data_IF_848038993176
#
_entry.id   IF_848038993176
#
_cell.length_a   1.000
_cell.length_b   1.000
_cell.length_c   1.000
_cell.angle_alpha   90.00
_cell.angle_beta   90.00
_cell.angle_gamma   90.00
#
_symmetry.space_group_name_H-M   'P 1'
#
loop_
_entity.id
_entity.type
_entity.pdbx_description
1 polymer ?
#
# COMPACT_ATOMS: atom_id res chain seq x y z
N UNK A 1 -4.38 -15.24 22.68
CA UNK A 1 -4.21 -14.46 21.33
C UNK A 1 -4.31 -14.81 19.59
N UNK A 2 -4.95 -16.11 19.96
CA UNK A 2 -5.42 -16.48 18.74
C UNK A 2 -7.11 -16.17 17.73
N UNK A 3 -7.76 -15.46 18.90
CA UNK A 3 -9.39 -15.43 18.52
C UNK A 3 -9.45 -13.75 18.20
N UNK A 4 -8.09 -12.78 17.98
CA UNK A 4 -8.31 -11.81 17.72
C UNK A 4 -7.65 -11.73 16.10
N UNK A 5 -7.51 -12.49 15.76
CA UNK A 5 -6.85 -12.76 13.81
C UNK A 5 -7.88 -12.85 13.15
N UNK A 6 -8.67 -13.99 13.38
CA UNK A 6 -10.40 -14.17 12.29
C UNK A 6 -11.09 -12.82 12.80
N UNK A 7 -11.43 -12.05 13.97
CA UNK A 7 -12.17 -10.97 14.53
C UNK A 7 -11.25 -9.63 13.62
N UNK A 8 -10.05 -10.24 13.23
CA UNK A 8 -9.55 -8.35 12.47
C UNK A 8 -9.72 -9.00 11.18
N UNK A 9 -9.28 -10.18 10.79
CA UNK A 9 -9.50 -10.34 9.13
C UNK A 9 -11.54 -9.90 8.75
N UNK A 10 -12.40 -10.29 9.44
CA UNK A 10 -13.51 -10.23 9.11
C UNK A 10 -13.78 -8.29 9.21
N UNK A 11 -13.19 -7.63 10.25
CA UNK A 11 -13.36 -6.34 10.63
C UNK A 11 -12.36 -5.87 9.13
N UNK A 12 -11.56 -6.16 7.94
CA UNK A 12 -11.16 -5.78 7.21
C UNK A 12 -11.89 -6.58 6.10
N UNK A 13 -12.28 -6.94 6.24
CA UNK A 13 -13.36 -8.22 4.66
C UNK A 13 -13.56 -7.46 3.37
N UNK A 14 -13.84 -6.23 3.51
CA UNK A 14 -13.65 -5.75 1.95
C UNK A 14 -12.52 -5.43 1.37
N UNK A 15 -11.66 -5.32 1.94
CA UNK A 15 -9.82 -4.86 1.31
C UNK A 15 -9.56 -6.40 1.64
N UNK A 16 -9.71 -7.12 2.42
CA UNK A 16 -8.79 -8.63 2.34
C UNK A 16 -9.35 -9.29 1.14
N UNK A 17 -10.82 -9.29 1.25
CA UNK A 17 -10.84 -10.04 -0.23
C UNK A 17 -10.45 -9.14 -1.89
N UNK A 18 -10.59 -7.76 -1.27
CA UNK A 18 -9.85 -7.44 -2.78
C UNK A 18 -8.26 -8.02 -2.92
N UNK A 19 -7.18 -7.60 -1.60
CA UNK A 19 -5.82 -7.97 -1.50
C UNK A 19 -6.02 -9.63 -2.18
N UNK A 20 -7.02 -10.19 -1.50
CA UNK A 20 -6.69 -11.85 -2.35
C UNK A 20 -6.59 -11.97 -3.61
N UNK A 21 -8.20 -11.49 -4.11
CA UNK A 21 -8.18 -11.48 -5.49
C UNK A 21 -6.75 -10.93 -6.13
N UNK A 22 -6.40 -9.47 -6.42
CA UNK A 22 -5.05 -9.06 -6.55
C UNK A 22 -3.80 -9.90 -6.36
N UNK A 23 -3.62 -10.67 -4.95
CA UNK A 23 -2.40 -11.94 -5.63
C UNK A 23 -2.99 -13.30 -6.07
N UNK A 24 -3.99 -13.40 -6.82
CA UNK A 24 -3.91 -14.25 -7.52
C UNK A 24 -4.04 -14.21 -9.17
N UNK A 25 -4.91 -12.57 -9.53
CA UNK A 25 -4.61 -12.19 -10.77
C UNK A 25 -3.10 -12.16 -10.99
N UNK A 26 -2.27 -11.01 -9.53
CA UNK A 26 -0.58 -11.13 -10.09
C UNK A 26 0.12 -12.05 -9.76
N UNK A 27 -0.84 -13.48 -9.72
CA UNK A 27 0.60 -14.45 -9.59
C UNK A 27 1.16 -14.23 -8.24
N UNK A 28 0.84 -13.24 -7.37
CA UNK A 28 1.83 -12.53 -6.15
C UNK A 28 2.62 -14.07 -5.45
N UNK A 29 3.99 -14.25 -5.09
CA UNK A 29 4.29 -14.87 -4.36
C UNK A 29 4.49 -14.50 -2.74
N UNK A 30 4.07 -14.82 -1.39
CA UNK A 30 4.44 -14.56 -0.32
C UNK A 30 6.00 -14.54 -0.19
N UNK A 31 6.73 -13.02 0.49
CA UNK A 31 7.72 -12.72 1.01
C UNK A 31 7.47 -12.67 2.31
N UNK A 32 9.21 -12.64 2.72
CA UNK A 32 9.25 -11.71 4.14
C UNK A 32 10.74 -11.03 3.99
N UNK A 33 10.50 -9.86 4.64
CA UNK A 33 12.25 -9.12 4.45
C UNK A 33 12.01 -7.83 5.13
N UNK A 34 12.86 -7.44 6.61
CA UNK A 34 12.75 -6.92 7.51
C UNK A 34 11.45 -7.00 8.00
N UNK A 35 11.47 -8.40 8.53
CA UNK A 35 10.05 -8.37 9.45
C UNK A 35 9.15 -8.05 9.04
N UNK A 36 8.79 -7.91 7.42
CA UNK A 36 7.37 -7.61 7.19
C UNK A 36 7.08 -8.34 5.57
N UNK A 37 5.71 -9.09 6.44
CA UNK A 37 5.36 -10.40 4.75
C UNK A 37 4.52 -9.60 3.94
N UNK A 38 5.16 -9.85 2.96
CA UNK A 38 4.36 -9.34 1.25
C UNK A 38 4.09 -9.80 0.19
N UNK A 39 3.61 -10.07 -0.73
CA UNK A 39 3.00 -10.21 -1.78
C UNK A 39 3.93 -9.71 -3.13
N UNK A 40 4.86 -10.65 -3.84
CA UNK A 40 5.84 -10.02 -4.70
C UNK A 40 5.11 -10.23 -6.23
N UNK A 41 5.02 -9.61 -7.00
CA UNK A 41 4.70 -9.56 -8.52
C UNK A 41 6.09 -9.62 -9.19
N UNK A 42 6.65 -10.86 -9.73
CA UNK A 42 7.76 -10.66 -10.58
C UNK A 42 7.57 -10.48 -12.19
N UNK A 43 5.96 -10.50 -12.44
CA UNK A 43 5.24 -10.01 -14.24
C UNK A 43 4.14 -9.26 -13.40
N UNK A 44 4.20 -8.36 -13.00
CA UNK A 44 2.95 -7.56 -12.87
C UNK A 44 2.32 -7.10 -13.83
N UNK A 45 0.82 -7.29 -13.89
CA UNK A 45 0.07 -6.45 -15.25
C UNK A 45 0.32 -5.39 -15.17
N UNK A 46 -0.69 -4.07 -16.06
CA UNK A 46 -0.68 -3.08 -16.52
C UNK A 46 -1.23 -1.96 -14.31
N UNK A 47 -1.61 -2.96 -14.39
CA UNK A 47 -2.17 -2.18 -12.92
C UNK A 47 -1.06 -1.85 -11.58
N UNK A 48 -0.53 -3.40 -11.26
CA UNK A 48 0.46 -3.24 -10.85
C UNK A 48 1.84 -3.00 -11.29
N UNK A 49 2.03 -2.64 -11.98
CA UNK A 49 3.88 -2.64 -12.79
C UNK A 49 3.89 -0.67 -11.95
N UNK A 50 5.56 -0.95 -11.33
CA UNK A 50 5.95 -0.15 -10.92
C UNK A 50 4.97 0.29 -9.36
N UNK A 51 4.13 0.12 -8.92
CA UNK A 51 3.22 -0.14 -7.95
C UNK A 51 3.19 -0.71 -6.41
N UNK A 52 3.47 -0.36 -5.40
CA UNK A 52 2.83 -1.36 -4.25
C UNK A 52 1.60 -0.51 -3.38
N UNK A 53 0.82 -1.68 -3.08
CA UNK A 53 -0.77 -1.51 -2.43
C UNK A 53 -0.66 -2.04 -1.23
N UNK A 54 -1.14 -1.81 -0.20
CA UNK A 54 -1.73 -2.37 0.84
C UNK A 54 -2.95 -2.76 0.84
N UNK A 55 -4.07 -4.04 1.09
CA UNK A 55 -5.36 -4.31 1.39
C UNK A 55 -5.81 -4.93 2.57
N UNK A 56 -5.79 -4.10 3.89
CA UNK A 56 -6.39 -5.06 4.78
C UNK A 56 -4.60 -6.05 5.05
N UNK A 57 -4.36 -7.01 5.09
CA UNK A 57 -3.49 -8.30 5.22
C UNK A 57 -2.18 -8.41 4.55
N UNK A 58 -3.03 -8.04 3.22
CA UNK A 58 -1.89 -8.03 2.10
C UNK A 58 -1.18 -6.64 1.40
N UNK A 59 0.11 -6.56 1.53
CA UNK A 59 0.89 -5.72 1.02
C UNK A 59 1.64 -6.31 -0.26
N UNK A 60 1.07 -5.97 -1.48
CA UNK A 60 1.64 -6.41 -2.61
C UNK A 60 2.21 -5.33 -3.53
N UNK A 61 3.33 -5.94 -3.95
CA UNK A 61 4.38 -4.82 -4.87
C UNK A 61 4.96 -5.44 -5.79
N UNK A 62 5.16 -4.70 -6.51
CA UNK A 62 5.90 -4.78 -8.07
C UNK A 62 7.41 -5.38 -7.47
N UNK A 63 8.19 -6.61 -7.69
CA UNK A 63 9.24 -7.05 -7.69
C UNK A 63 10.69 -5.24 -7.85
N UNK A 64 10.36 -5.15 -9.14
CA UNK A 64 10.69 -3.71 -9.20
C UNK A 64 10.87 -2.65 -8.29
N UNK A 65 10.28 -2.41 -7.21
CA UNK A 65 10.07 -1.54 -6.57
C UNK A 65 9.77 -2.43 -5.51
N UNK A 66 10.22 -3.24 -4.64
CA UNK A 66 10.25 -4.17 -3.31
C UNK A 66 11.28 -3.32 -2.74
N UNK A 67 11.77 -2.25 -2.59
CA UNK A 67 12.44 -1.96 -1.24
C UNK A 67 11.83 -1.64 -0.36
N UNK A 68 13.48 -1.40 0.99
CA UNK A 68 12.75 -1.03 2.43
C UNK A 68 12.05 -0.14 2.62
N UNK A 69 12.16 0.94 1.75
CA UNK A 69 11.60 2.11 2.23
C UNK A 69 9.95 1.73 1.87
N UNK A 70 9.51 1.33 0.40
CA UNK A 70 8.27 1.03 0.44
C UNK A 70 7.50 0.14 0.78
N UNK A 71 8.23 -1.11 1.42
CA UNK A 71 7.71 -1.89 2.42
C UNK A 71 7.23 -1.49 3.56
N UNK A 72 8.15 -0.45 4.30
CA UNK A 72 7.71 0.43 5.47
C UNK A 72 6.36 1.06 4.94
N UNK A 73 6.66 1.80 3.82
CA UNK A 73 5.44 2.81 3.86
C UNK A 73 4.11 2.02 3.63
N UNK A 74 3.61 0.50 2.83
CA UNK A 74 3.07 -0.51 2.99
C UNK A 74 2.50 -0.70 4.09
N UNK A 75 3.27 -0.94 5.04
CA UNK A 75 2.95 -1.59 6.84
C UNK A 75 2.49 -0.56 6.98
N UNK A 76 2.60 0.77 6.75
CA UNK A 76 1.99 1.74 7.28
C UNK A 76 0.41 1.56 6.90
N UNK A 77 0.04 1.47 5.68
CA UNK A 77 -1.25 1.55 5.12
C UNK A 77 -1.92 0.35 5.35
N UNK A 78 -1.12 -0.75 5.87
CA UNK A 78 -1.58 -1.84 6.62
C UNK A 78 -2.13 -1.82 8.08
N UNK A 79 -1.33 -0.79 8.55
CA UNK A 79 -2.10 -0.72 9.90
C UNK A 79 -2.88 0.76 10.02
N UNK A 80 -2.91 2.06 8.65
CA UNK A 80 -4.34 2.27 8.69
C UNK A 80 -5.39 0.93 8.41
N UNK A 81 -5.30 0.19 7.43
CA UNK A 81 -6.69 -0.46 7.49
C UNK A 81 -6.79 -1.46 8.74
N UNK A 82 -5.93 -1.89 9.35
CA UNK A 82 -6.79 -2.44 10.53
C UNK A 82 -6.95 -1.41 11.79
N UNK A 83 -6.90 -0.39 11.87
CA UNK A 83 -7.59 0.58 12.44
C UNK A 83 -8.79 0.95 11.86
N UNK A 84 -9.04 0.95 10.55
CA UNK A 84 -10.35 2.06 9.76
C UNK A 84 -11.42 0.80 9.43
N UNK A 85 -10.25 -0.46 9.56
CA UNK A 85 -11.53 -1.87 8.84
C UNK A 85 -12.10 -1.46 7.57
N UNK A 86 -13.62 -1.28 7.54
CA UNK A 86 -14.14 -1.22 6.29
C UNK A 86 -13.62 -0.13 5.53
N UNK A 87 -13.59 0.84 6.24
CA UNK A 87 -14.10 2.58 6.25
C UNK A 87 -12.52 2.79 4.89
N UNK A 88 -11.67 2.05 5.94
CA UNK A 88 -9.88 1.61 4.93
C UNK A 88 -10.29 2.63 3.44
N UNK A 89 -10.79 2.08 2.80
CA UNK A 89 -10.99 2.16 1.27
C UNK A 89 -11.61 3.45 1.03
N UNK A 90 -12.43 3.96 1.41
CA UNK A 90 -13.12 5.60 1.54
C UNK A 90 -12.00 6.25 2.12
N UNK A 91 -11.88 6.22 3.17
CA UNK A 91 -10.76 7.26 3.78
C UNK A 91 -9.24 7.02 3.43
N UNK A 92 -8.78 6.01 2.94
CA UNK A 92 -7.23 5.95 2.54
C UNK A 92 -7.19 5.63 1.21
N UNK A 93 -7.90 4.40 0.65
CA UNK A 93 -7.40 3.81 -0.40
C UNK A 93 -8.14 4.96 -1.79
N UNK A 94 -9.18 5.36 -1.11
CA UNK A 94 -9.64 6.14 -2.95
C UNK A 94 -8.97 7.72 -2.95
N UNK A 95 -8.58 7.93 -1.34
CA UNK A 95 -7.78 9.37 -1.62
C UNK A 95 -6.45 8.63 -2.33
N UNK A 96 -5.44 8.03 -2.06
CA UNK A 96 -4.63 7.58 -2.50
C UNK A 96 -4.45 7.14 -3.99
N UNK A 97 -5.22 6.63 -4.71
CA UNK A 97 -5.44 6.16 -5.95
C UNK A 97 -5.96 7.55 -6.01
N UNK A 98 -6.52 8.45 -5.88
CA UNK A 98 -7.01 9.98 -6.33
C UNK A 98 -5.88 10.85 -6.67
N UNK A 99 -4.98 10.67 -5.64
CA UNK A 99 -3.99 11.56 -5.52
C UNK A 99 -2.89 10.95 -6.76
N UNK A 100 -2.78 9.63 -7.01
CA UNK A 100 -1.74 9.12 -7.90
C UNK A 100 -2.38 9.33 -9.51
N UNK A 101 -3.58 9.49 -9.37
CA UNK A 101 -4.33 9.86 -10.87
C UNK A 101 -4.06 11.20 -11.32
N UNK A 102 -4.42 12.32 -9.97
CA UNK A 102 -3.87 13.67 -10.24
C UNK A 102 -2.63 14.06 -10.47
N UNK A 103 -1.97 13.30 -9.79
CA UNK A 103 -0.63 13.56 -10.37
C UNK A 103 -0.03 13.26 -11.68
N UNK A 104 -0.52 11.70 -12.11
CA UNK A 104 -0.31 11.49 -13.04
C UNK A 104 -1.48 12.84 -14.27
N UNK A 105 -2.30 12.94 -14.18
CA UNK A 105 -2.75 14.20 -15.39
C UNK A 105 -2.03 15.41 -14.89
N UNK A 106 -2.11 16.03 -13.94
CA UNK A 106 -1.96 17.56 -13.82
C UNK A 106 -0.44 18.01 -13.21
N UNK A 107 0.22 16.67 -13.39
CA UNK A 107 2.29 16.77 -12.95
C UNK A 107 2.85 16.43 -13.96
N UNK A 108 2.66 16.48 -15.32
CA UNK A 108 3.40 15.38 -16.33
C UNK A 108 4.66 16.21 -16.51
N UNK A 109 4.66 17.92 -15.86
CA UNK A 109 5.97 18.52 -16.00
C UNK A 109 7.06 18.78 -15.14
N UNK A 110 6.56 18.24 -13.96
CA UNK A 110 7.21 17.86 -12.67
C UNK A 110 8.15 17.24 -13.15
N UNK A 111 9.36 17.28 -12.33
CA UNK A 111 10.27 16.31 -12.24
C UNK A 111 10.10 15.09 -10.84
N UNK A 112 10.42 13.70 -11.30
CA UNK A 112 10.08 12.73 -10.67
C UNK A 112 10.18 12.54 -8.67
N UNK A 113 10.94 13.41 -8.92
CA UNK A 113 11.10 14.16 -6.94
C UNK A 113 10.44 14.98 -6.79
N UNK A 114 9.97 15.94 -7.49
CA UNK A 114 8.34 16.86 -6.99
C UNK A 114 7.41 16.47 -6.86
N UNK A 115 6.75 15.41 -7.64
CA UNK A 115 6.20 14.93 -8.10
C UNK A 115 5.69 13.51 -6.71
N UNK A 116 6.88 12.78 -6.23
CA UNK A 116 7.20 12.27 -5.08
C UNK A 116 6.56 12.95 -3.81
N UNK A 117 7.76 13.89 -3.84
CA UNK A 117 7.76 14.87 -2.74
C UNK A 117 5.96 15.21 -2.55
N UNK A 118 5.38 15.58 -3.44
CA UNK A 118 3.99 16.07 -3.28
C UNK A 118 2.83 15.05 -3.07
N UNK A 119 3.28 13.69 -3.66
CA UNK A 119 2.14 12.67 -3.30
C UNK A 119 2.62 12.07 -1.58
N UNK A 120 3.66 12.44 -1.03
CA UNK A 120 4.48 12.08 -0.06
C UNK A 120 3.88 12.70 0.98
N UNK A 121 3.62 14.29 0.76
CA UNK A 121 2.82 15.28 1.78
C UNK A 121 1.12 15.46 1.99
N UNK A 122 0.93 14.23 1.04
CA UNK A 122 -0.56 14.34 1.55
C UNK A 122 -0.87 13.69 3.02
N UNK A 123 -2.16 14.26 3.73
CA UNK A 123 -2.13 13.55 5.01
C UNK A 123 -1.95 11.99 5.03
N UNK A 124 -2.53 11.43 4.13
CA UNK A 124 -3.19 9.71 4.34
C UNK A 124 -1.83 9.50 4.34
N UNK A 125 -0.72 9.66 2.84
CA UNK A 125 0.20 9.06 2.83
C UNK A 125 1.61 9.38 3.85
N UNK A 126 1.71 10.49 4.48
CA UNK A 126 2.46 11.15 5.21
C UNK A 126 2.13 10.36 6.65
N UNK A 127 0.96 10.15 6.46
CA UNK A 127 0.24 9.03 7.93
C UNK A 127 1.18 7.68 7.88
N UNK A 128 1.23 7.02 6.77
CA UNK A 128 1.53 6.30 6.38
C UNK A 128 2.68 5.92 6.02
N UNK A 129 3.63 6.40 5.77
CA UNK A 129 5.35 7.08 6.31
C UNK A 129 5.79 6.57 7.77
N UNK A 130 5.02 7.80 8.91
CA UNK A 130 4.92 8.12 9.86
C UNK A 130 4.68 6.39 10.75
N UNK A 131 3.53 5.51 10.53
CA UNK A 131 2.99 4.01 10.94
C UNK A 131 4.16 3.37 10.48
N UNK A 132 5.03 3.23 9.52
CA UNK A 132 5.48 2.74 8.83
C UNK A 132 7.11 2.69 9.02
N UNK A 133 7.23 3.41 10.12
CA UNK A 133 8.41 3.87 10.67
C UNK A 133 9.55 4.95 9.98
N UNK A 134 8.95 5.06 8.90
CA UNK A 134 9.84 6.01 7.93
C UNK A 134 10.43 7.70 8.36
N UNK A 135 11.73 7.92 8.24
CA UNK A 135 11.99 8.95 8.77
C UNK A 135 11.17 10.40 8.09
N UNK A 136 11.02 11.08 8.63
CA UNK A 136 10.57 12.86 7.61
C UNK A 136 11.77 12.71 6.66
N UNK A 137 11.45 12.88 5.08
CA UNK A 137 12.48 13.44 4.49
C UNK A 137 12.61 15.49 4.65
N UNK A 138 13.90 15.63 5.03
CA UNK A 138 14.36 16.43 5.22
C UNK A 138 14.02 17.94 3.58
#
# INVERSE_FOLDING_TARGET
>A
MFFLKPLLFIWQLPQNLLGLILCFVERAKKRQVFGISYYEAKKPGPFMKYCAISLGSFIIVDAAVADKASLLHESGHQRQSLVLGPFYLLVIGLPSVTGNLMDRLLHKKWSGERRERWYHALPWEKSADRLGGLKAKN
#
